data_IF_870240096081
#
_entry.id   IF_870240096081
#
_cell.length_a   1.000
_cell.length_b   1.000
_cell.length_c   1.000
_cell.angle_alpha   90.00
_cell.angle_beta   90.00
_cell.angle_gamma   90.00
#
_symmetry.space_group_name_H-M   'P 1'
#
loop_
_entity.id
_entity.type
_entity.pdbx_description
1 polymer ?
#
# COMPACT_ATOMS: atom_id res chain seq x y z
N UNK A 1 9.81 10.22 13.92
CA UNK A 1 9.45 10.25 12.18
C UNK A 1 10.69 10.78 11.12
N UNK A 2 11.11 11.72 11.62
CA UNK A 2 12.09 12.21 10.21
C UNK A 2 13.04 11.27 9.72
N UNK A 3 13.87 10.49 10.58
CA UNK A 3 14.95 9.28 9.61
C UNK A 3 13.97 8.67 9.25
N UNK A 4 12.70 8.27 9.30
CA UNK A 4 12.10 6.91 8.69
C UNK A 4 11.61 7.48 7.16
N UNK A 5 11.08 8.67 7.29
CA UNK A 5 10.90 9.45 5.96
C UNK A 5 11.34 9.72 5.11
N UNK A 6 12.99 10.05 5.41
CA UNK A 6 14.27 9.88 4.30
C UNK A 6 14.71 8.31 3.85
N UNK A 7 14.40 7.54 5.04
CA UNK A 7 15.15 6.20 4.16
C UNK A 7 14.05 5.53 3.81
N UNK A 8 12.55 5.84 3.65
CA UNK A 8 11.38 5.36 2.79
C UNK A 8 11.76 5.73 1.36
N UNK A 9 11.88 7.28 1.60
CA UNK A 9 12.48 8.03 -0.02
C UNK A 9 13.60 7.31 -0.78
N UNK A 10 14.41 7.18 0.51
CA UNK A 10 15.97 6.30 -0.39
C UNK A 10 15.26 4.62 -0.39
N UNK A 11 14.62 3.80 0.39
CA UNK A 11 13.74 2.46 -0.21
C UNK A 11 13.11 2.45 -1.79
N UNK A 12 12.33 3.63 -1.76
CA UNK A 12 11.50 4.09 -2.85
C UNK A 12 12.42 3.95 -4.12
N UNK A 13 13.42 5.26 -4.00
CA UNK A 13 14.21 5.91 -5.17
C UNK A 13 15.03 4.43 -5.37
N UNK A 14 15.66 3.48 -4.53
CA UNK A 14 16.25 2.08 -4.92
C UNK A 14 15.60 1.07 -5.54
N UNK A 15 14.52 1.07 -4.77
CA UNK A 15 13.55 -0.30 -5.63
C UNK A 15 13.73 -1.09 -4.20
N UNK A 16 14.17 -0.63 -3.25
CA UNK A 16 14.80 -1.72 -1.57
C UNK A 16 13.64 -2.26 -1.37
N UNK A 17 13.11 -2.91 -1.37
CA UNK A 17 11.38 -3.54 -0.78
C UNK A 17 12.43 -4.16 0.56
N UNK A 18 13.44 -4.52 1.08
CA UNK A 18 14.16 -4.95 2.24
C UNK A 18 14.20 -3.74 3.14
N UNK A 19 14.54 -2.69 2.77
CA UNK A 19 14.94 -1.78 3.57
C UNK A 19 13.02 -0.83 3.48
N UNK A 20 12.63 -0.75 2.75
CA UNK A 20 11.35 -0.34 2.49
C UNK A 20 10.56 -1.51 3.70
N UNK A 21 10.37 -2.34 3.79
CA UNK A 21 9.66 -3.22 4.80
C UNK A 21 10.53 -3.04 6.22
N UNK A 22 11.31 -2.35 6.41
CA UNK A 22 11.71 -1.77 7.89
C UNK A 22 11.41 -0.58 7.75
N UNK A 23 11.17 0.26 7.16
CA UNK A 23 10.75 1.53 7.60
C UNK A 23 9.30 2.29 7.24
N UNK A 24 8.45 1.17 6.29
CA UNK A 24 7.14 1.28 6.09
C UNK A 24 5.95 0.62 6.94
N UNK A 25 6.97 0.84 8.76
CA UNK A 25 5.62 0.54 9.85
C UNK A 25 5.77 1.78 10.26
N UNK A 26 4.57 2.16 10.45
CA UNK A 26 4.45 3.28 11.07
C UNK A 26 3.62 2.81 12.91
N UNK A 27 4.71 3.37 14.13
CA UNK A 27 4.93 2.31 15.29
C UNK A 27 3.73 3.40 15.86
N UNK A 28 3.10 4.79 15.55
CA UNK A 28 2.42 5.69 16.17
C UNK A 28 0.92 5.52 15.94
N UNK A 29 0.90 5.92 14.93
CA UNK A 29 -0.91 5.34 14.62
C UNK A 29 -1.28 4.02 13.95
N UNK A 30 -0.69 3.64 13.18
CA UNK A 30 -1.03 2.57 13.27
C UNK A 30 -1.80 1.61 13.86
N UNK A 31 -1.09 1.15 15.16
CA UNK A 31 -1.89 0.14 15.95
C UNK A 31 -2.86 0.73 16.40
N UNK A 32 -3.37 1.77 16.20
CA UNK A 32 -4.87 2.64 17.07
C UNK A 32 -5.64 2.53 15.88
N UNK A 33 -5.23 2.54 14.44
CA UNK A 33 -5.81 2.91 13.21
C UNK A 33 -6.46 1.59 12.58
N UNK A 34 -5.37 0.16 12.96
CA UNK A 34 -5.64 -0.85 12.79
C UNK A 34 -6.68 -1.69 13.00
N UNK A 35 -6.83 -1.48 14.41
CA UNK A 35 -8.19 -1.86 15.44
C UNK A 35 -9.52 -1.01 14.94
N UNK A 36 -9.49 -0.16 13.58
CA UNK A 36 -11.05 0.62 13.07
C UNK A 36 -10.89 -0.30 11.59
N UNK A 37 -10.28 -1.01 11.41
CA UNK A 37 -10.35 -1.48 10.36
C UNK A 37 -10.89 -3.08 10.51
N UNK A 38 -11.72 -3.40 10.27
CA UNK A 38 -12.19 -5.07 10.54
C UNK A 38 -10.89 -6.11 10.10
N UNK A 39 -10.75 -5.72 8.37
CA UNK A 39 -9.95 -6.75 7.86
C UNK A 39 -8.56 -6.41 7.75
N UNK A 40 -8.13 -5.35 8.28
CA UNK A 40 -6.22 -4.72 8.20
C UNK A 40 -5.54 -6.01 8.30
N UNK A 41 -5.78 -6.91 9.22
CA UNK A 41 -4.51 -7.29 9.89
C UNK A 41 -4.42 -8.85 8.81
N UNK A 42 -6.02 -8.94 8.51
CA UNK A 42 -5.60 -10.58 7.38
C UNK A 42 -5.00 -9.70 5.90
N UNK A 43 -5.48 -8.66 5.34
CA UNK A 43 -5.51 -7.92 4.10
C UNK A 43 -3.62 -7.79 4.06
N UNK A 44 -3.10 -7.54 5.52
CA UNK A 44 -1.50 -7.40 5.90
C UNK A 44 -0.72 -8.68 5.85
N UNK A 45 -1.51 -9.43 6.12
CA UNK A 45 -0.56 -10.78 5.98
C UNK A 45 -0.54 -11.17 4.47
N UNK A 46 -1.76 -10.78 3.61
CA UNK A 46 -2.30 -11.39 2.61
C UNK A 46 -0.71 -10.75 1.72
N UNK A 47 -0.47 -9.40 1.94
CA UNK A 47 0.73 -8.41 1.29
C UNK A 47 2.07 -9.07 1.82
N UNK A 48 1.98 -9.67 2.98
CA UNK A 48 3.51 -9.46 3.72
C UNK A 48 3.68 -11.15 3.08
N UNK A 49 2.69 -12.01 2.68
CA UNK A 49 3.21 -13.22 1.96
C UNK A 49 3.16 -13.01 0.50
N UNK A 50 2.95 -12.28 -0.42
CA UNK A 50 3.19 -11.44 -1.43
C UNK A 50 4.68 -10.36 -1.50
N UNK A 51 5.08 -11.00 -0.14
CA UNK A 51 6.79 -9.73 -0.36
C UNK A 51 6.27 -8.62 0.10
N UNK A 52 5.29 -7.99 -0.47
CA UNK A 52 5.08 -6.69 -0.22
C UNK A 52 4.85 -5.96 1.35
N UNK A 53 4.38 -4.54 1.59
CA UNK A 53 4.07 -3.70 2.48
C UNK A 53 2.59 -3.45 1.93
N UNK A 54 1.70 -3.41 3.65
CA UNK A 54 0.85 -2.54 3.49
C UNK A 54 0.98 -1.39 4.63
N UNK A 55 -0.05 -0.66 3.63
CA UNK A 55 0.19 1.12 4.44
C UNK A 55 -1.77 1.58 4.60
N UNK A 56 -1.36 2.45 5.65
CA UNK A 56 -3.27 2.79 5.43
C UNK A 56 -3.33 4.22 4.91
N UNK A 57 -3.86 4.61 3.68
CA UNK A 57 -3.59 5.41 2.75
C UNK A 57 -4.74 6.66 3.48
N UNK A 58 -3.96 7.59 3.71
CA UNK A 58 -4.89 8.58 4.74
C UNK A 58 -4.68 8.15 6.50
N UNK A 59 -6.26 8.67 5.95
CA UNK A 59 -7.02 8.32 7.38
C UNK A 59 -7.57 6.92 7.49
N UNK A 60 -7.63 5.82 6.12
CA UNK A 60 -8.28 4.70 6.13
C UNK A 60 -9.68 5.13 5.80
N UNK A 61 -10.85 4.35 5.70
CA UNK A 61 -10.33 2.50 5.47
C UNK A 61 -9.58 1.83 4.03
N UNK A 62 -9.23 2.80 3.21
CA UNK A 62 -7.91 2.07 1.93
C UNK A 62 -7.09 1.79 2.49
N UNK A 63 -6.38 1.40 1.85
CA UNK A 63 -5.25 1.04 2.15
C UNK A 63 -4.16 0.56 0.73
N UNK A 64 -2.88 1.00 1.02
CA UNK A 64 -1.64 1.00 -0.14
C UNK A 64 -0.96 -0.56 0.10
N UNK A 65 -1.01 -0.94 -0.77
CA UNK A 65 0.29 -2.66 -1.04
C UNK A 65 1.22 -1.93 -1.92
N UNK A 66 2.45 -2.19 -1.45
CA UNK A 66 3.38 -1.84 -2.14
C UNK A 66 4.47 -3.02 -2.40
N UNK A 67 4.40 -4.04 -3.81
CA UNK A 67 5.03 -4.91 -3.95
C UNK A 67 6.28 -5.07 -4.99
N UNK A 68 7.25 -5.58 -5.00
CA UNK A 68 8.36 -5.21 -5.84
C UNK A 68 8.39 -5.66 -7.56
N UNK A 69 6.87 -6.43 -7.46
CA UNK A 69 6.24 -6.71 -9.49
C UNK A 69 4.99 -6.61 -9.82
N UNK A 70 4.90 -6.38 -10.64
CA UNK A 70 3.24 -6.40 -10.93
C UNK A 70 2.40 -7.72 -11.08
N UNK A 71 3.06 -9.00 -10.78
CA UNK A 71 2.93 -10.30 -10.91
C UNK A 71 2.59 -10.32 -9.60
N UNK A 72 3.44 -9.71 -8.37
CA UNK A 72 2.87 -10.04 -7.08
C UNK A 72 1.91 -8.93 -7.37
N UNK A 73 1.27 -8.01 -7.23
CA UNK A 73 0.38 -6.96 -7.13
C UNK A 73 -0.78 -7.47 -7.69
N UNK A 74 -0.77 -8.42 -8.67
CA UNK A 74 -1.84 -9.04 -9.11
C UNK A 74 -2.23 -10.37 -8.22
N UNK A 75 -1.21 -10.94 -7.75
CA UNK A 75 -1.75 -11.92 -6.92
C UNK A 75 -2.10 -11.45 -5.55
N UNK A 76 -1.77 -10.24 -5.24
CA UNK A 76 -2.49 -9.62 -4.36
C UNK A 76 -3.75 -8.99 -4.18
N UNK A 77 -3.87 -8.71 -5.37
CA UNK A 77 -5.51 -8.36 -6.16
C UNK A 77 -6.05 -9.35 -6.50
N UNK A 78 -6.00 -10.73 -7.12
CA UNK A 78 -6.79 -11.91 -6.88
C UNK A 78 -7.17 -12.65 -5.82
N UNK A 79 -6.04 -12.59 -4.83
CA UNK A 79 -6.47 -12.97 -3.32
C UNK A 79 -7.56 -12.18 -2.44
N UNK A 80 -7.22 -11.00 -2.93
CA UNK A 80 -7.82 -9.62 -2.03
C UNK A 80 -9.51 -10.15 -2.28
N UNK A 81 -10.38 -9.64 -3.48
CA UNK A 81 -10.92 -9.87 -4.72
C UNK A 81 -11.82 -11.65 -4.34
N UNK A 82 -10.71 -12.47 -3.95
CA UNK A 82 -11.39 -13.70 -3.44
C UNK A 82 -11.80 -14.06 -1.80
N UNK A 83 -11.30 -12.97 -1.05
CA UNK A 83 -11.41 -12.68 0.07
C UNK A 83 -12.15 -11.85 0.51
N UNK A 84 -12.53 -10.75 -0.05
CA UNK A 84 -13.49 -9.56 0.29
C UNK A 84 -14.05 -8.94 -0.72
N UNK A 85 -15.37 -9.79 -1.39
CA UNK A 85 -16.10 -9.69 -2.59
C UNK A 85 -16.61 -7.90 -2.55
N UNK A 86 -16.60 -6.93 -1.50
CA UNK A 86 -16.87 -6.07 -1.56
C UNK A 86 -16.14 -5.20 -1.59
N UNK A 87 -14.92 -5.68 -1.98
CA UNK A 87 -13.80 -4.35 -1.73
C UNK A 87 -13.52 -4.12 -3.49
N UNK A 88 -13.12 -2.62 -3.42
CA UNK A 88 -12.69 -2.02 -4.90
C UNK A 88 -11.52 -2.42 -4.80
N UNK A 89 -10.42 -3.14 -5.64
CA UNK A 89 -9.18 -3.66 -5.40
C UNK A 89 -8.71 -3.31 -6.89
N UNK A 90 -7.84 -2.52 -6.62
CA UNK A 90 -7.12 -2.34 -8.46
C UNK A 90 -5.47 -1.86 -8.00
N UNK A 91 -4.69 -2.65 -9.23
CA UNK A 91 -3.68 -2.09 -9.09
C UNK A 91 -3.23 -1.11 -9.95
N UNK A 92 -2.56 -0.23 -9.45
CA UNK A 92 -2.05 1.47 -9.72
C UNK A 92 -0.87 1.93 -10.12
N UNK A 93 -0.52 2.54 -10.96
CA UNK A 93 0.71 2.89 -11.14
C UNK A 93 1.05 4.49 -10.39
N UNK A 94 1.74 5.14 -9.81
CA UNK A 94 2.11 6.58 -9.49
C UNK A 94 1.65 7.03 -10.94
N UNK A 95 0.71 8.48 -10.60
CA UNK A 95 0.39 9.10 -12.22
C UNK A 95 1.34 10.14 -12.27
N UNK A 96 1.95 10.47 -13.32
CA UNK A 96 2.85 11.18 -13.72
C UNK A 96 2.19 12.57 -13.98
N UNK A 97 0.72 12.87 -14.20
CA UNK A 97 0.12 13.68 -14.45
C UNK A 97 -1.05 14.35 -13.11
N UNK A 98 -0.35 15.48 -12.55
CA UNK A 98 -1.62 15.89 -11.97
C UNK A 98 -2.77 16.63 -12.53
N UNK A 99 -3.75 17.41 -11.95
CA UNK A 99 -4.56 18.13 -11.88
C UNK A 99 -4.43 18.70 -13.75
N UNK A 100 -5.75 18.02 -14.99
CA UNK A 100 -5.68 18.70 -16.09
C UNK A 100 -6.57 19.56 -16.74
N UNK A 101 -7.13 19.67 -17.27
CA UNK A 101 -8.14 20.99 -17.69
C UNK A 101 -8.61 20.23 -19.40
N UNK A 102 -9.82 19.73 -19.15
CA UNK A 102 -10.17 18.94 -20.82
C UNK A 102 -11.56 19.99 -21.18
N UNK A 103 -11.55 20.68 -22.26
CA UNK A 103 -12.76 21.56 -22.44
C UNK A 103 -13.36 20.79 -23.76
N UNK A 104 -14.72 20.38 -23.49
CA UNK A 104 -15.52 19.47 -24.39
C UNK A 104 -16.24 20.08 -25.03
N UNK A 105 -16.21 20.14 -26.64
CA UNK A 105 -16.74 21.30 -27.70
C UNK A 105 -18.48 20.43 -27.33
#
# INVERSE_FOLDING_TARGET
>A
QMGRCTLMTRALADGDMSLLRQVATDRMQEPYRAELIPDYSAAHQVVQTAGGVLLISGSGSTMLAITASSAAAEQVQAQAQESWKKWQVQVVAPSQQGVQVEQFE
#
